data_IF_832583355071
#
_entry.id   IF_832583355071
#
_cell.length_a   1.000
_cell.length_b   1.000
_cell.length_c   1.000
_cell.angle_alpha   90.00
_cell.angle_beta   90.00
_cell.angle_gamma   90.00
#
_symmetry.space_group_name_H-M   'P 1'
#
loop_
_entity.id
_entity.type
_entity.pdbx_description
1 polymer ?
#
# COMPACT_ATOMS: atom_id res chain seq x y z
N UNK A 1 1.60 49.85 51.74
CA UNK A 1 1.54 48.07 51.04
C UNK A 1 0.71 47.70 50.02
N UNK A 2 1.31 47.15 49.23
CA UNK A 2 0.63 47.03 47.99
C UNK A 2 1.56 46.60 46.66
N UNK A 3 1.83 45.21 46.76
CA UNK A 3 3.31 44.62 45.47
C UNK A 3 2.87 44.25 44.34
N UNK A 4 3.21 44.87 43.60
CA UNK A 4 2.79 44.73 42.15
C UNK A 4 3.33 43.41 41.46
N UNK A 5 2.89 42.78 40.85
CA UNK A 5 3.23 41.51 40.78
C UNK A 5 2.85 41.68 39.26
N UNK A 6 3.70 42.00 38.04
CA UNK A 6 3.49 41.80 37.16
C UNK A 6 3.38 40.13 36.21
N UNK A 7 1.99 39.70 36.10
CA UNK A 7 2.75 38.24 35.60
C UNK A 7 2.46 38.26 34.00
N UNK A 8 3.37 38.11 33.06
CA UNK A 8 3.05 37.91 31.65
C UNK A 8 2.65 36.66 31.04
N UNK A 9 1.55 36.39 30.34
CA UNK A 9 0.89 35.36 29.75
C UNK A 9 2.01 34.47 29.82
N UNK A 10 2.05 32.96 30.01
CA UNK A 10 2.87 31.82 29.93
C UNK A 10 2.52 31.29 28.06
N UNK A 11 3.44 31.78 27.65
CA UNK A 11 3.53 30.67 25.99
C UNK A 11 3.41 29.94 26.73
N UNK A 12 2.48 29.10 25.77
CA UNK A 12 2.01 27.36 26.33
C UNK A 12 2.95 26.76 25.50
N UNK A 13 4.25 26.20 25.87
CA UNK A 13 5.34 25.54 25.26
C UNK A 13 4.64 23.92 24.55
N UNK A 14 3.95 23.69 24.91
CA UNK A 14 3.37 22.72 24.32
C UNK A 14 2.36 22.81 22.91
N UNK A 15 2.26 23.96 22.36
CA UNK A 15 1.94 24.68 21.29
C UNK A 15 3.22 24.74 20.33
N UNK A 16 4.57 24.78 20.92
CA UNK A 16 5.09 25.32 19.68
C UNK A 16 6.01 23.86 19.97
N UNK A 17 6.34 22.84 20.49
CA UNK A 17 7.04 21.74 20.23
C UNK A 17 6.76 20.72 19.12
N UNK A 18 5.28 21.02 18.87
CA UNK A 18 4.19 20.45 17.98
C UNK A 18 4.54 21.19 16.75
N UNK A 19 5.00 21.97 16.95
CA UNK A 19 5.43 22.81 15.17
C UNK A 19 6.68 22.23 15.11
N UNK A 20 7.49 21.60 15.82
CA UNK A 20 8.98 21.30 15.40
C UNK A 20 9.48 19.56 15.36
N UNK A 21 8.15 18.89 15.84
CA UNK A 21 7.97 17.73 15.58
C UNK A 21 7.58 17.02 14.09
N UNK A 22 6.54 17.96 13.42
CA UNK A 22 6.14 18.30 11.95
C UNK A 22 6.96 19.62 11.24
N UNK A 23 7.54 18.75 10.41
CA UNK A 23 8.22 19.94 9.69
C UNK A 23 7.58 21.23 8.79
N UNK A 24 7.02 21.87 9.56
CA UNK A 24 5.41 22.84 9.30
C UNK A 24 6.53 24.14 8.91
N UNK A 25 7.77 24.35 8.94
CA UNK A 25 8.40 25.60 8.02
C UNK A 25 8.07 25.95 6.86
N UNK A 26 7.46 24.41 5.95
CA UNK A 26 6.97 25.13 4.57
C UNK A 26 6.12 25.95 3.67
N UNK A 27 5.13 26.47 5.03
CA UNK A 27 3.90 27.10 4.64
C UNK A 27 3.93 28.51 3.84
N UNK A 28 5.06 29.13 3.39
CA UNK A 28 5.41 30.19 2.44
C UNK A 28 5.65 29.28 0.96
N UNK A 29 6.10 28.06 1.15
CA UNK A 29 6.62 27.72 0.07
C UNK A 29 5.60 26.86 -0.57
N UNK A 30 4.52 26.04 -0.16
CA UNK A 30 3.42 25.55 0.03
C UNK A 30 2.32 26.36 -1.20
N UNK A 31 2.07 27.66 -0.23
CA UNK A 31 1.23 28.34 -1.25
C UNK A 31 1.75 28.82 -2.73
N UNK A 32 2.63 29.30 -2.94
CA UNK A 32 3.01 29.10 -4.38
C UNK A 32 3.34 28.15 -5.38
N UNK A 33 3.09 27.43 -5.35
CA UNK A 33 3.35 26.00 -5.95
C UNK A 33 4.45 25.71 -6.48
N UNK A 34 5.10 26.14 -6.16
CA UNK A 34 6.74 26.05 -6.55
C UNK A 34 7.45 25.02 -6.11
N UNK A 35 7.02 23.96 -4.89
CA UNK A 35 7.03 23.09 -3.71
C UNK A 35 6.98 21.77 -3.85
N UNK A 36 7.41 20.67 -4.28
CA UNK A 36 7.36 19.73 -4.37
C UNK A 36 6.76 19.49 -3.36
N UNK A 37 5.75 18.56 -2.54
CA UNK A 37 5.09 18.50 -1.44
C UNK A 37 5.29 16.79 -0.99
N UNK A 38 6.00 16.02 -0.15
CA UNK A 38 6.10 14.92 0.24
C UNK A 38 5.77 14.78 1.44
N UNK A 39 4.61 14.45 2.16
CA UNK A 39 4.25 13.96 3.46
C UNK A 39 4.12 12.58 3.75
N UNK A 40 4.85 12.39 4.98
CA UNK A 40 5.18 11.31 5.96
C UNK A 40 4.01 11.51 7.34
N UNK A 41 3.31 10.68 7.85
CA UNK A 41 2.33 10.63 8.70
C UNK A 41 2.82 9.49 9.52
N UNK A 42 3.79 9.83 11.03
CA UNK A 42 3.86 8.83 11.59
C UNK A 42 3.35 9.04 12.89
N UNK A 43 2.19 8.43 13.41
CA UNK A 43 1.98 8.46 15.09
C UNK A 43 2.70 7.26 15.41
N UNK A 44 2.92 7.89 16.83
CA UNK A 44 3.53 7.10 17.74
C UNK A 44 3.08 7.11 19.08
N UNK A 45 2.88 5.42 19.55
CA UNK A 45 2.04 5.55 20.73
C UNK A 45 3.07 5.72 21.84
N UNK A 46 2.98 7.11 23.07
CA UNK A 46 3.15 7.11 24.05
C UNK A 46 1.95 6.79 24.62
N UNK A 47 1.87 5.85 25.78
CA UNK A 47 0.78 5.12 26.77
C UNK A 47 0.04 6.27 27.95
N UNK A 48 -1.06 5.84 27.94
CA UNK A 48 -1.90 5.80 29.41
C UNK A 48 -2.90 7.14 29.16
N UNK A 49 -2.86 8.44 28.50
CA UNK A 49 -3.73 9.23 29.03
C UNK A 49 -4.77 9.55 27.87
N UNK A 50 -6.15 8.71 27.95
CA UNK A 50 -6.96 8.54 26.60
C UNK A 50 -7.43 10.01 26.21
N UNK A 51 -7.86 10.87 27.04
CA UNK A 51 -8.32 11.86 26.95
C UNK A 51 -7.93 13.21 26.18
N UNK A 52 -6.62 13.07 26.51
CA UNK A 52 -5.32 14.26 26.32
C UNK A 52 -5.27 13.59 24.54
N UNK A 53 -4.99 12.26 24.50
CA UNK A 53 -4.62 11.75 23.30
C UNK A 53 -5.80 12.28 21.94
N UNK A 54 -7.39 12.14 22.49
CA UNK A 54 -8.10 12.35 21.40
C UNK A 54 -8.15 13.92 21.32
N UNK A 55 -8.14 15.19 21.59
CA UNK A 55 -7.81 16.40 21.54
C UNK A 55 -6.60 16.80 20.06
N UNK A 56 -5.91 16.09 20.80
CA UNK A 56 -4.24 16.25 20.07
C UNK A 56 -4.65 15.29 18.83
N UNK A 57 -5.27 14.40 18.86
CA UNK A 57 -5.71 13.33 17.35
C UNK A 57 -6.19 14.47 16.30
N UNK A 58 -7.20 15.40 16.92
CA UNK A 58 -8.10 16.37 16.04
C UNK A 58 -7.25 17.52 15.77
N UNK A 59 -6.20 18.06 16.48
CA UNK A 59 -5.68 18.82 15.78
C UNK A 59 -4.55 18.71 14.76
N UNK A 60 -4.30 17.43 15.35
CA UNK A 60 -3.37 16.92 14.38
C UNK A 60 -3.96 16.88 12.99
N UNK A 61 -5.09 16.10 13.00
CA UNK A 61 -6.06 15.84 11.76
C UNK A 61 -6.26 17.13 10.78
N UNK A 62 -6.98 17.79 11.90
CA UNK A 62 -7.39 19.52 11.15
C UNK A 62 -6.08 20.34 10.42
N UNK A 63 -4.69 19.90 10.78
CA UNK A 63 -3.60 20.52 10.86
C UNK A 63 -3.18 20.04 9.24
N UNK A 64 -3.12 18.22 9.20
CA UNK A 64 -3.19 17.37 8.27
C UNK A 64 -3.79 17.95 7.04
N UNK A 65 -5.27 17.98 7.50
CA UNK A 65 -5.77 17.96 5.97
C UNK A 65 -5.94 19.43 5.99
N UNK A 66 -5.55 20.36 6.64
CA UNK A 66 -5.47 21.59 5.66
C UNK A 66 -4.16 21.57 4.68
N UNK A 67 -2.96 21.08 5.30
CA UNK A 67 -1.76 21.07 4.76
C UNK A 67 -2.00 20.23 3.45
N UNK A 68 -2.67 18.78 3.29
CA UNK A 68 -3.16 18.27 2.45
C UNK A 68 -3.97 18.84 1.18
N UNK A 69 -5.33 19.60 1.73
CA UNK A 69 -5.65 20.62 0.76
C UNK A 69 -5.20 21.75 0.23
N UNK A 70 -4.04 22.57 0.51
CA UNK A 70 -3.55 23.04 0.03
C UNK A 70 -2.27 22.65 -1.06
N UNK A 71 -2.03 21.23 -0.09
CA UNK A 71 -1.15 21.02 -1.24
C UNK A 71 -1.49 20.06 -2.34
N UNK A 72 -2.70 19.56 -2.41
CA UNK A 72 -3.13 18.98 -3.94
C UNK A 72 -2.93 19.10 -5.23
N UNK A 73 -2.62 20.17 -5.48
CA UNK A 73 -2.01 20.72 -7.32
C UNK A 73 -0.66 20.39 -6.88
N UNK A 74 0.25 19.61 -5.94
CA UNK A 74 1.61 19.67 -5.77
C UNK A 74 1.98 18.49 -5.45
N UNK A 75 0.98 17.86 -4.67
CA UNK A 75 1.38 16.72 -3.83
C UNK A 75 1.98 15.37 -4.91
N UNK A 76 3.21 15.36 -4.42
CA UNK A 76 3.91 14.06 -5.37
C UNK A 76 3.65 12.59 -4.52
N UNK A 77 4.13 12.80 -3.30
CA UNK A 77 3.76 11.39 -2.13
C UNK A 77 3.61 11.40 -0.61
N UNK A 78 2.33 10.53 -0.28
CA UNK A 78 2.04 10.50 0.81
C UNK A 78 2.24 9.24 1.07
N UNK A 79 2.97 8.78 2.37
CA UNK A 79 3.13 7.78 3.30
C UNK A 79 2.33 7.81 4.89
N UNK A 80 1.53 6.91 4.99
CA UNK A 80 1.14 6.80 6.58
C UNK A 80 1.43 5.91 6.67
N UNK A 81 2.14 6.11 8.33
CA UNK A 81 2.28 4.84 8.86
C UNK A 81 1.77 4.80 10.35
N UNK A 82 1.35 3.63 11.25
CA UNK A 82 1.30 3.23 12.32
C UNK A 82 -0.18 4.19 13.19
N UNK A 83 -1.22 4.36 12.14
CA UNK A 83 -2.48 4.52 12.85
C UNK A 83 -3.47 3.83 12.39
N UNK A 84 -3.84 3.22 13.64
CA UNK A 84 -4.78 2.70 14.10
C UNK A 84 -6.39 3.02 14.14
N UNK A 85 -7.27 2.08 13.31
CA UNK A 85 -8.28 2.66 14.18
C UNK A 85 -8.86 1.77 15.60
N UNK A 86 -8.72 2.86 16.73
CA UNK A 86 -9.01 2.42 17.62
C UNK A 86 -10.51 2.75 18.15
N UNK A 87 -11.81 2.35 17.94
CA UNK A 87 -12.91 2.63 18.51
C UNK A 87 -13.96 3.12 17.69
N UNK A 88 -14.24 2.89 16.13
CA UNK A 88 -15.22 2.66 15.70
C UNK A 88 -15.42 4.08 14.18
N UNK A 89 -14.58 5.15 14.53
CA UNK A 89 -14.77 5.73 13.12
C UNK A 89 -13.62 6.06 12.53
N UNK A 90 -13.43 5.89 11.23
CA UNK A 90 -12.14 5.62 9.98
C UNK A 90 -11.35 7.44 10.04
N UNK A 91 -10.01 7.60 11.02
CA UNK A 91 -9.66 8.94 11.10
C UNK A 91 -8.63 8.85 9.95
N UNK A 92 -7.62 7.85 9.50
CA UNK A 92 -6.78 8.51 8.61
C UNK A 92 -7.38 8.02 7.06
N UNK A 93 -8.60 7.79 7.41
CA UNK A 93 -9.51 7.85 6.20
C UNK A 93 -10.20 9.47 5.87
N UNK A 94 -9.94 10.00 6.97
CA UNK A 94 -10.26 11.62 6.49
C UNK A 94 -9.72 12.27 5.85
N UNK A 95 -8.15 11.88 5.71
CA UNK A 95 -6.95 12.53 4.87
C UNK A 95 -7.12 12.51 3.63
N UNK A 96 -7.05 10.59 3.45
CA UNK A 96 -7.42 10.00 1.65
C UNK A 96 -8.84 10.71 1.59
N UNK A 97 -9.92 11.30 2.25
CA UNK A 97 -11.61 11.20 2.32
C UNK A 97 -11.27 12.84 2.21
N UNK A 98 -10.24 13.40 2.40
CA UNK A 98 -9.92 14.99 1.63
C UNK A 98 -9.58 15.08 0.21
N UNK A 99 -8.44 13.85 0.07
CA UNK A 99 -8.18 13.20 -1.29
C UNK A 99 -9.21 12.95 -2.24
N UNK A 100 -10.46 12.37 -1.46
CA UNK A 100 -11.28 11.50 -2.00
C UNK A 100 -12.28 12.45 -1.68
N UNK A 101 -13.10 13.23 -2.10
CA UNK A 101 -14.38 13.81 -1.43
C UNK A 101 -15.66 12.67 -2.07
N UNK A 102 -15.96 11.71 -0.80
CA UNK A 102 -17.08 10.78 -1.03
C UNK A 102 -18.52 11.62 -1.25
N UNK A 103 -18.39 13.31 -1.43
CA UNK A 103 -20.00 13.85 -2.09
C UNK A 103 -19.76 14.54 -3.51
N UNK A 104 -20.34 14.01 -4.68
CA UNK A 104 -20.69 14.15 -5.46
C UNK A 104 -20.44 15.20 -6.33
N UNK A 105 -20.13 16.06 -5.38
CA UNK A 105 -19.84 17.83 -5.79
C UNK A 105 -18.56 18.44 -5.62
N UNK A 106 -17.41 17.95 -5.30
CA UNK A 106 -15.92 18.49 -4.63
C UNK A 106 -14.98 17.06 -5.29
N UNK A 107 -15.01 16.23 -6.48
CA UNK A 107 -13.59 15.30 -6.41
C UNK A 107 -12.99 16.35 -6.74
N UNK A 108 -11.76 15.85 -5.71
CA UNK A 108 -10.43 16.92 -5.93
C UNK A 108 -9.23 15.84 -6.91
N UNK A 109 -9.05 16.34 -7.78
CA UNK A 109 -7.91 15.54 -8.62
C UNK A 109 -6.35 15.88 -7.78
N UNK A 110 -5.97 15.03 -7.57
CA UNK A 110 -4.28 14.85 -6.68
C UNK A 110 -3.65 14.75 -8.66
N UNK A 111 -3.41 15.68 -9.69
CA UNK A 111 -2.60 15.68 -10.91
C UNK A 111 -1.27 14.82 -10.66
N UNK A 112 -0.75 15.53 -9.77
CA UNK A 112 1.25 14.71 -9.76
C UNK A 112 1.08 14.06 -8.67
N UNK A 113 0.02 13.64 -7.52
CA UNK A 113 0.17 12.45 -6.78
C UNK A 113 0.51 11.32 -8.00
N UNK A 114 2.39 10.64 -7.49
CA UNK A 114 2.58 9.39 -7.78
C UNK A 114 3.25 8.29 -6.64
N UNK A 115 3.22 8.51 -5.23
CA UNK A 115 3.29 7.40 -4.68
C UNK A 115 2.19 7.61 -3.28
N UNK A 116 1.50 6.34 -3.24
CA UNK A 116 0.80 6.21 -2.15
C UNK A 116 1.27 5.03 -1.01
N UNK A 117 1.77 5.38 -0.10
CA UNK A 117 2.11 3.94 0.79
C UNK A 117 1.18 4.28 2.38
N UNK A 118 0.76 3.03 2.58
CA UNK A 118 -0.23 2.77 3.93
C UNK A 118 0.73 1.80 4.74
N UNK A 119 0.78 2.00 5.83
CA UNK A 119 1.86 1.18 6.32
C UNK A 119 1.52 0.63 7.74
N UNK A 120 1.36 -0.16 8.68
CA UNK A 120 1.04 -0.54 9.83
C UNK A 120 0.34 -0.21 10.81
N UNK A 121 -1.08 -1.00 10.48
CA UNK A 121 -2.65 -0.54 10.72
C UNK A 121 -3.00 0.80 10.35
N UNK A 122 -2.59 1.11 8.93
CA UNK A 122 -2.91 2.44 8.49
C UNK A 122 -4.23 1.92 7.99
N UNK A 123 -5.10 2.98 8.52
CA UNK A 123 -6.86 2.73 7.66
C UNK A 123 -6.79 3.45 6.28
N UNK A 124 -7.72 3.27 5.61
CA UNK A 124 -7.75 3.87 4.26
C UNK A 124 -7.67 3.39 2.78
N UNK A 125 -7.15 1.86 2.64
CA UNK A 125 -7.25 1.22 1.23
C UNK A 125 -8.46 1.29 0.76
N UNK A 126 -9.46 1.42 1.45
CA UNK A 126 -10.91 1.44 0.68
C UNK A 126 -10.88 3.07 0.12
N UNK A 127 -10.23 3.93 0.75
CA UNK A 127 -10.73 5.49 0.53
C UNK A 127 -9.34 5.73 -0.90
N UNK A 128 -8.24 5.20 -0.62
CA UNK A 128 -7.06 4.44 -1.97
C UNK A 128 -7.81 3.96 -3.11
N UNK A 129 -8.62 2.96 -3.11
CA UNK A 129 -8.99 2.29 -3.96
C UNK A 129 -10.37 2.89 -4.29
N UNK A 130 -11.03 3.73 -4.06
CA UNK A 130 -12.06 4.83 -4.21
C UNK A 130 -11.59 6.01 -5.26
N UNK A 131 -10.20 6.58 -4.47
CA UNK A 131 -9.66 7.40 -5.27
C UNK A 131 -9.08 7.22 -6.98
N UNK A 132 -8.48 5.60 -7.03
CA UNK A 132 -8.53 4.85 -8.02
C UNK A 132 -9.53 4.62 -8.88
N UNK A 133 -10.84 3.87 -8.69
CA UNK A 133 -11.75 4.34 -8.94
C UNK A 133 -12.49 4.73 -9.85
N UNK A 134 -12.23 6.54 -9.04
CA UNK A 134 -12.59 7.84 -9.93
C UNK A 134 -11.36 8.07 -10.65
N UNK A 135 -10.42 7.79 -10.65
CA UNK A 135 -9.60 8.63 -11.77
C UNK A 135 -8.81 9.75 -11.07
N UNK A 136 -8.59 9.86 -9.57
CA UNK A 136 -8.36 11.10 -9.10
C UNK A 136 -6.61 11.46 -9.03
N UNK A 137 -6.02 10.16 -9.27
CA UNK A 137 -4.83 9.65 -9.15
C UNK A 137 -3.86 9.64 -10.52
N UNK A 138 -4.32 10.30 -11.55
CA UNK A 138 -3.36 10.03 -13.16
C UNK A 138 -2.37 10.04 -13.52
N UNK A 139 -1.33 10.40 -12.21
CA UNK A 139 0.02 10.12 -11.80
C UNK A 139 0.53 9.50 -11.56
N UNK A 140 0.10 8.33 -10.53
CA UNK A 140 -0.13 7.22 -9.83
C UNK A 140 0.78 6.22 -10.58
N UNK A 141 2.19 6.17 -9.78
CA UNK A 141 3.08 5.34 -10.17
C UNK A 141 3.58 4.21 -9.19
N UNK A 142 3.20 4.36 -8.00
CA UNK A 142 3.60 3.74 -6.69
C UNK A 142 2.51 3.68 -5.57
N UNK A 143 1.88 2.36 -5.72
CA UNK A 143 0.42 2.04 -4.37
C UNK A 143 0.78 0.67 -3.84
N UNK A 144 1.22 0.56 -2.33
CA UNK A 144 1.62 0.15 -1.86
C UNK A 144 0.71 -0.13 -0.21
N UNK A 145 0.10 -0.98 -0.21
CA UNK A 145 -0.20 -1.19 1.08
C UNK A 145 0.33 -2.22 2.18
N UNK A 146 0.67 -2.00 3.68
CA UNK A 146 1.68 -3.34 4.29
C UNK A 146 1.19 -3.26 5.39
N UNK A 147 0.55 -4.61 6.04
CA UNK A 147 0.04 -4.95 7.63
C UNK A 147 -1.10 -3.86 7.62
N UNK A 148 -2.14 -3.31 7.07
CA UNK A 148 -3.23 -2.61 6.68
C UNK A 148 -4.58 -3.41 7.21
N UNK A 149 -4.33 -4.17 8.17
CA UNK A 149 -5.50 -5.25 8.35
C UNK A 149 -6.45 -4.98 7.55
N UNK A 150 -6.62 -5.14 5.91
CA UNK A 150 -7.36 -4.56 5.28
C UNK A 150 -8.49 -6.18 4.86
N UNK A 151 -9.35 -6.21 4.16
CA UNK A 151 -10.07 -7.55 3.50
C UNK A 151 -10.33 -7.49 2.04
N UNK A 152 -10.72 -8.09 1.75
CA UNK A 152 -10.93 -8.34 -0.06
C UNK A 152 -12.73 -6.92 -0.22
N UNK A 153 -13.04 -6.44 0.62
CA UNK A 153 -14.16 -6.07 0.60
C UNK A 153 -13.57 -4.84 0.56
N UNK A 154 -12.49 -4.02 1.01
CA UNK A 154 -11.55 -2.81 1.05
C UNK A 154 -11.02 -3.09 -0.12
N UNK A 155 -10.74 -3.33 -0.70
CA UNK A 155 -10.21 -3.90 -2.32
C UNK A 155 -10.72 -3.68 -3.27
N UNK A 156 -12.46 -3.87 -3.37
CA UNK A 156 -13.12 -4.41 -4.29
C UNK A 156 -12.99 -3.01 -5.31
N UNK A 157 -13.67 -1.30 -4.76
CA UNK A 157 -12.95 -0.20 -5.56
C UNK A 157 -11.97 -0.12 -6.07
N UNK A 158 -10.51 -0.75 -5.17
CA UNK A 158 -9.50 -0.51 -6.16
C UNK A 158 -9.58 -1.52 -7.91
N UNK A 159 -9.82 -2.86 -7.19
CA UNK A 159 -9.85 -3.57 -8.23
C UNK A 159 -11.04 -3.13 -9.73
N UNK A 160 -11.68 -2.65 -9.46
CA UNK A 160 -12.38 -1.90 -10.28
C UNK A 160 -11.64 -1.05 -11.30
N UNK A 161 -10.44 0.08 -10.32
CA UNK A 161 -10.37 0.87 -10.82
C UNK A 161 -9.36 0.16 -11.88
N UNK A 162 -8.35 -1.04 -11.36
CA UNK A 162 -7.48 -1.57 -12.15
C UNK A 162 -8.05 -1.95 -13.08
N UNK A 163 -8.91 -2.94 -13.13
CA UNK A 163 -9.96 -3.59 -14.49
C UNK A 163 -10.62 -2.17 -15.77
N UNK A 164 -10.73 -0.85 -14.88
CA UNK A 164 -11.06 0.07 -16.29
C UNK A 164 -9.99 0.85 -16.71
N UNK A 165 -8.56 0.73 -16.27
CA UNK A 165 -7.10 1.27 -16.18
C UNK A 165 -6.97 2.33 -15.80
N UNK A 166 -7.90 2.81 -14.52
CA UNK A 166 -7.72 4.17 -13.86
C UNK A 166 -6.64 4.39 -13.39
N UNK A 167 -5.34 3.72 -13.38
CA UNK A 167 -4.26 4.06 -12.89
C UNK A 167 -2.79 3.73 -13.78
N UNK A 168 -3.50 4.48 -15.31
CA UNK A 168 -2.44 4.06 -16.84
C UNK A 168 -0.81 4.41 -16.32
N UNK A 169 -0.57 5.04 -15.19
CA UNK A 169 1.04 5.10 -14.75
C UNK A 169 1.29 4.36 -13.93
N UNK A 170 0.53 3.37 -13.46
CA UNK A 170 1.38 2.01 -12.02
C UNK A 170 2.28 1.71 -12.75
N UNK A 171 3.37 1.26 -12.08
CA UNK A 171 4.52 0.51 -12.00
C UNK A 171 4.55 0.21 -10.92
N UNK A 172 4.13 -0.10 -9.70
CA UNK A 172 4.52 -0.61 -8.33
C UNK A 172 3.17 -1.03 -7.47
N UNK A 173 2.75 -1.90 -7.48
CA UNK A 173 1.55 -2.30 -6.45
C UNK A 173 2.14 -3.33 -5.83
N UNK A 174 1.36 -3.03 -4.25
CA UNK A 174 1.90 -3.90 -3.51
C UNK A 174 0.65 -4.26 -2.02
N UNK A 175 0.52 -5.32 -1.68
CA UNK A 175 -0.47 -5.22 -0.78
C UNK A 175 -0.33 -6.36 0.32
N UNK A 176 0.88 -6.09 0.74
CA UNK A 176 1.76 -7.19 1.71
C UNK A 176 1.20 -7.35 3.39
N UNK A 177 1.08 -8.35 3.56
CA UNK A 177 0.75 -8.87 5.24
C UNK A 177 -0.53 -8.21 5.25
N UNK A 178 -1.69 -8.45 4.77
CA UNK A 178 -3.30 -8.16 5.24
C UNK A 178 -3.67 -9.74 5.64
N UNK A 179 -3.93 -8.73 7.27
CA UNK A 179 -4.57 -9.69 8.00
C UNK A 179 -6.41 -10.05 7.50
N UNK A 180 -6.59 -10.92 6.62
CA UNK A 180 -8.17 -11.00 6.39
C UNK A 180 -8.40 -12.51 6.94
N UNK A 181 -9.19 -12.49 8.19
CA UNK A 181 -9.53 -13.47 8.89
C UNK A 181 -11.50 -13.97 8.24
N UNK A 182 -11.40 -14.39 7.32
CA UNK A 182 -12.66 -15.61 7.33
C UNK A 182 -13.16 -15.34 5.66
N UNK A 183 -13.04 -13.58 4.98
CA UNK A 183 -13.40 -13.58 3.57
C UNK A 183 -12.12 -13.95 2.32
N UNK A 184 -13.21 -13.82 1.20
CA UNK A 184 -11.95 -13.72 -0.17
C UNK A 184 -10.82 -13.68 -0.35
N UNK A 185 -10.06 -13.92 -0.62
CA UNK A 185 -8.54 -13.28 -0.29
C UNK A 185 -8.44 -12.09 -1.10
N UNK A 186 -7.84 -10.89 -0.55
CA UNK A 186 -7.39 -9.70 -1.16
C UNK A 186 -6.66 -10.12 -2.64
N UNK A 187 -5.82 -11.09 -2.99
CA UNK A 187 -5.25 -11.97 -3.67
C UNK A 187 -6.10 -12.17 -5.16
N UNK A 188 -7.12 -12.52 -4.93
CA UNK A 188 -8.55 -12.93 -5.92
C UNK A 188 -9.14 -11.54 -6.47
N UNK A 189 -8.92 -10.69 -5.69
CA UNK A 189 -9.63 -9.61 -6.07
C UNK A 189 -8.68 -8.96 -7.02
N UNK A 190 -7.45 -8.28 -6.46
CA UNK A 190 -6.73 -8.06 -7.07
C UNK A 190 -5.95 -8.45 -8.18
N UNK A 191 -5.58 -9.58 -8.39
CA UNK A 191 -5.08 -10.64 -9.01
C UNK A 191 -6.17 -10.64 -10.49
N UNK A 192 -7.64 -10.52 -10.06
CA UNK A 192 -8.86 -10.76 -11.08
C UNK A 192 -8.70 -9.42 -11.64
N UNK A 193 -8.56 -8.52 -10.96
CA UNK A 193 -8.55 -7.05 -11.53
C UNK A 193 -7.42 -6.91 -12.58
N UNK A 194 -5.93 -7.64 -11.98
CA UNK A 194 -4.69 -7.31 -13.27
C UNK A 194 -4.75 -8.24 -14.37
N UNK A 195 -5.34 -9.23 -14.57
CA UNK A 195 -5.56 -10.04 -15.37
C UNK A 195 -6.45 -9.98 -16.46
N UNK A 196 -7.01 -8.73 -16.32
CA UNK A 196 -7.44 -7.63 -17.49
C UNK A 196 -6.93 -7.07 -18.08
N UNK A 197 -5.75 -6.75 -18.10
CA UNK A 197 -4.29 -6.39 -18.36
C UNK A 197 -4.64 -4.78 -19.00
N UNK A 198 -5.09 -4.10 -18.22
CA UNK A 198 -5.10 -2.79 -17.94
C UNK A 198 -3.83 -2.07 -17.02
N UNK A 199 -3.33 -2.68 -16.64
CA UNK A 199 -1.79 -2.07 -15.94
C UNK A 199 -0.79 -2.81 -16.72
N UNK A 200 -0.74 -2.08 -17.66
CA UNK A 200 0.81 -2.99 -18.55
C UNK A 200 2.09 -2.50 -17.94
N UNK A 201 2.09 -1.24 -17.36
CA UNK A 201 3.55 -0.62 -17.19
C UNK A 201 3.79 -1.31 -15.88
N UNK A 202 3.09 -2.35 -15.11
CA UNK A 202 3.52 -3.16 -13.68
C UNK A 202 4.73 -3.73 -13.95
N UNK A 203 5.65 -3.20 -13.04
CA UNK A 203 7.54 -3.64 -13.22
C UNK A 203 7.21 -4.15 -11.54
N UNK A 204 6.75 -3.94 -10.86
CA UNK A 204 7.18 -4.75 -9.15
C UNK A 204 5.32 -5.46 -8.84
N UNK A 205 5.38 -6.16 -7.94
CA UNK A 205 4.53 -6.75 -8.01
C UNK A 205 4.76 -7.58 -6.56
N UNK A 206 3.41 -7.20 -5.76
CA UNK A 206 4.00 -7.88 -4.40
C UNK A 206 2.99 -8.26 -3.19
N UNK A 207 2.58 -9.11 -2.87
CA UNK A 207 1.80 -9.59 -2.02
C UNK A 207 2.02 -11.00 -1.16
N UNK A 208 3.37 -11.03 -0.40
CA UNK A 208 3.55 -11.54 0.49
C UNK A 208 2.74 -12.01 1.82
N UNK A 209 2.83 -12.39 2.90
CA UNK A 209 2.21 -12.88 4.21
C UNK A 209 0.63 -12.39 3.83
N UNK A 210 0.36 -12.92 2.91
CA UNK A 210 -1.61 -12.70 2.78
C UNK A 210 -2.05 -14.38 2.32
N UNK A 211 -2.68 -14.34 3.28
CA UNK A 211 -3.95 -15.65 3.29
C UNK A 211 -4.07 -16.18 1.96
N UNK A 212 -3.34 -16.86 0.91
CA UNK A 212 -3.33 -17.25 -0.29
C UNK A 212 -5.13 -18.07 -0.58
N UNK A 213 -6.02 -18.00 -1.61
CA UNK A 213 -7.03 -18.84 -1.59
C UNK A 213 -6.42 -19.95 -2.83
N UNK A 214 -6.50 -20.97 -2.93
CA UNK A 214 -5.80 -21.55 -3.73
C UNK A 214 -6.88 -22.34 -5.01
N UNK A 215 -8.53 -22.06 -5.14
CA UNK A 215 -8.87 -22.45 -5.88
C UNK A 215 -8.94 -21.51 -7.45
N UNK A 216 -9.35 -20.13 -6.98
CA UNK A 216 -9.57 -19.33 -7.90
C UNK A 216 -8.42 -18.32 -8.37
N UNK A 217 -7.76 -18.13 -6.89
CA UNK A 217 -6.56 -17.35 -6.95
C UNK A 217 -5.42 -17.59 -8.53
N UNK A 218 -5.03 -19.02 -9.04
CA UNK A 218 -3.81 -19.66 -9.31
C UNK A 218 -4.12 -19.04 -10.99
N UNK A 219 -5.38 -19.26 -11.45
CA UNK A 219 -5.86 -18.87 -12.41
C UNK A 219 -5.68 -17.68 -13.08
N UNK A 220 -6.06 -16.39 -11.95
CA UNK A 220 -5.80 -14.69 -11.78
C UNK A 220 -4.28 -14.76 -12.01
N UNK A 221 -3.72 -15.36 -10.99
CA UNK A 221 -2.15 -15.14 -11.02
C UNK A 221 -1.70 -15.75 -12.59
N UNK A 222 -2.04 -16.76 -13.15
CA UNK A 222 -1.59 -16.87 -14.40
C UNK A 222 -1.93 -15.87 -15.48
N UNK A 223 -3.03 -15.63 -15.68
CA UNK A 223 -3.44 -14.58 -16.49
C UNK A 223 -2.77 -13.38 -16.17
N UNK A 224 -2.39 -12.87 -14.97
CA UNK A 224 -2.13 -11.63 -14.34
C UNK A 224 -0.07 -11.54 -14.88
N UNK A 225 0.71 -12.86 -14.89
CA UNK A 225 1.63 -12.79 -15.37
C UNK A 225 1.41 -12.42 -16.76
N UNK A 226 0.37 -13.05 -17.59
CA UNK A 226 0.99 -13.07 -19.01
C UNK A 226 0.77 -11.93 -19.41
N UNK A 227 -0.27 -10.84 -19.12
CA UNK A 227 -0.61 -9.27 -19.11
C UNK A 227 0.24 -8.33 -18.52
N UNK A 228 1.29 -8.88 -17.77
CA UNK A 228 1.99 -7.63 -17.03
C UNK A 228 3.69 -8.26 -18.10
N UNK A 229 3.66 -7.79 -18.99
CA UNK A 229 5.21 -7.86 -19.79
C UNK A 229 6.45 -7.24 -19.29
N UNK A 230 5.86 -6.17 -18.51
CA UNK A 230 7.40 -5.09 -18.03
C UNK A 230 7.50 -5.60 -16.47
N UNK A 231 6.96 -6.96 -16.17
CA UNK A 231 7.33 -7.07 -14.65
C UNK A 231 8.75 -7.84 -14.58
N UNK A 232 9.51 -6.81 -13.59
CA UNK A 232 10.68 -7.25 -13.10
C UNK A 232 11.10 -8.13 -12.03
N UNK A 233 9.79 -7.64 -11.36
CA UNK A 233 10.21 -8.45 -9.75
C UNK A 233 8.78 -8.80 -8.78
N UNK A 234 8.75 -10.00 -8.71
CA UNK A 234 7.38 -10.29 -8.38
C UNK A 234 7.61 -10.90 -6.35
N UNK A 235 7.30 -10.55 -6.10
CA UNK A 235 6.96 -10.84 -4.35
C UNK A 235 5.76 -11.97 -4.02
N UNK A 236 5.93 -13.18 -3.45
CA UNK A 236 4.94 -13.78 -3.34
C UNK A 236 4.99 -15.06 -1.96
N UNK A 237 3.98 -15.11 -1.48
CA UNK A 237 3.75 -15.98 -0.94
C UNK A 237 3.22 -17.68 -1.43
N UNK A 238 3.94 -18.49 -1.27
CA UNK A 238 3.54 -19.90 -1.90
C UNK A 238 3.64 -20.95 -0.41
N UNK A 239 2.26 -20.54 -0.17
CA UNK A 239 1.42 -21.17 1.26
C UNK A 239 0.80 -21.85 1.10
N UNK A 240 0.00 -22.62 1.80
CA UNK A 240 -1.31 -24.00 1.39
C UNK A 240 -1.23 -24.67 0.34
N UNK A 241 -0.85 -24.70 -1.01
CA UNK A 241 -0.67 -24.86 -2.17
C UNK A 241 0.56 -24.68 -2.92
N UNK A 242 1.80 -24.79 -2.79
CA UNK A 242 2.96 -24.89 -3.26
C UNK A 242 2.77 -25.48 -4.84
N UNK A 243 2.76 -26.59 -4.84
CA UNK A 243 2.47 -27.24 -6.08
C UNK A 243 2.10 -26.35 -7.35
N UNK A 244 0.86 -25.84 -7.05
CA UNK A 244 0.46 -25.29 -8.46
C UNK A 244 0.99 -24.18 -8.39
N UNK A 245 1.40 -23.09 -7.43
CA UNK A 245 1.69 -22.03 -7.14
C UNK A 245 3.32 -21.79 -8.33
N UNK A 246 3.75 -23.06 -7.90
CA UNK A 246 5.01 -23.33 -8.29
C UNK A 246 5.32 -23.67 -9.99
N UNK A 247 3.79 -24.51 -10.28
CA UNK A 247 4.05 -25.09 -11.65
C UNK A 247 3.50 -23.44 -12.00
N UNK A 248 2.77 -22.86 -12.44
CA UNK A 248 2.28 -21.51 -12.57
C UNK A 248 3.55 -20.70 -12.91
N UNK A 249 4.16 -20.59 -12.36
CA UNK A 249 5.62 -19.89 -12.11
C UNK A 249 6.24 -20.28 -12.34
N UNK A 250 6.90 -21.79 -12.79
CA UNK A 250 7.72 -22.41 -14.14
C UNK A 250 7.54 -22.52 -15.40
N UNK A 251 5.71 -22.89 -15.45
CA UNK A 251 5.17 -22.45 -16.92
C UNK A 251 5.45 -20.61 -17.25
N UNK A 252 5.03 -19.95 -16.38
CA UNK A 252 5.47 -18.43 -16.84
C UNK A 252 7.21 -18.23 -17.38
N UNK A 253 7.66 -18.65 -16.56
CA UNK A 253 9.39 -18.48 -16.80
C UNK A 253 9.86 -19.33 -18.21
N UNK A 254 9.26 -20.76 -18.49
CA UNK A 254 9.71 -21.59 -19.40
C UNK A 254 8.83 -21.28 -20.84
N UNK A 255 7.34 -20.50 -20.09
CA UNK A 255 6.92 -19.91 -21.99
C UNK A 255 6.70 -18.64 -21.81
N UNK A 256 7.94 -17.99 -21.19
CA UNK A 256 8.09 -16.50 -21.43
C UNK A 256 7.54 -15.66 -20.93
N UNK A 257 6.46 -15.59 -20.48
CA UNK A 257 5.22 -15.02 -20.30
C UNK A 257 5.92 -13.72 -19.22
N UNK A 258 6.96 -13.94 -18.84
CA UNK A 258 7.51 -12.93 -18.08
C UNK A 258 8.88 -12.04 -18.81
N UNK A 259 9.04 -11.65 -19.83
CA UNK A 259 10.10 -12.17 -20.36
C UNK A 259 11.02 -10.86 -19.83
N UNK A 260 10.83 -9.73 -19.01
CA UNK A 260 11.66 -8.89 -18.21
C UNK A 260 12.01 -9.32 -16.66
N UNK A 261 11.68 -10.15 -16.32
CA UNK A 261 11.79 -10.94 -14.67
C UNK A 261 12.94 -10.92 -14.33
N UNK A 262 13.89 -10.21 -13.59
CA UNK A 262 14.61 -10.29 -12.99
C UNK A 262 15.01 -10.67 -11.91
N UNK A 263 14.01 -10.56 -10.47
CA UNK A 263 13.59 -11.03 -9.55
C UNK A 263 12.36 -11.75 -9.04
N UNK A 264 12.36 -12.86 -8.46
CA UNK A 264 11.47 -13.66 -7.67
C UNK A 264 11.69 -14.00 -6.88
N UNK A 265 10.86 -13.27 -5.25
CA UNK A 265 11.12 -13.77 -4.20
C UNK A 265 9.74 -14.72 -3.59
N UNK A 266 10.01 -16.16 -3.29
CA UNK A 266 8.95 -16.87 -2.76
C UNK A 266 9.01 -17.09 -1.27
N UNK A 267 7.75 -16.33 -0.67
CA UNK A 267 8.08 -17.04 0.82
C UNK A 267 6.94 -18.43 1.07
N UNK A 268 7.74 -19.49 1.78
CA UNK A 268 6.82 -20.34 2.02
C UNK A 268 6.87 -20.91 3.48
N UNK A 269 6.06 -21.86 4.18
CA UNK A 269 6.30 -22.11 5.11
C UNK A 269 6.34 -23.62 5.11
N UNK A 270 7.70 -24.38 5.79
CA UNK A 270 7.62 -25.21 5.98
C UNK A 270 7.52 -26.67 5.90
N UNK A 271 6.37 -26.85 6.49
CA UNK A 271 5.48 -28.36 6.26
C UNK A 271 5.01 -28.19 4.77
N UNK A 272 4.46 -26.85 4.21
CA UNK A 272 3.86 -27.68 2.76
C UNK A 272 4.45 -27.45 1.53
N UNK A 273 6.16 -27.38 1.95
CA UNK A 273 7.47 -27.38 1.09
C UNK A 273 8.17 -28.68 0.91
N UNK A 274 8.32 -29.51 1.79
CA UNK A 274 8.44 -31.15 2.16
C UNK A 274 7.98 -31.50 0.80
N UNK A 275 6.96 -31.71 0.29
CA UNK A 275 6.32 -32.03 -0.65
C UNK A 275 6.35 -31.28 -1.90
N UNK A 276 6.70 -30.49 -2.00
CA UNK A 276 7.30 -29.74 -3.59
C UNK A 276 8.25 -29.51 -3.90
N UNK A 277 9.03 -30.17 -3.47
CA UNK A 277 10.70 -30.43 -3.87
C UNK A 277 11.17 -30.83 -5.44
N UNK A 278 9.87 -31.53 -6.11
CA UNK A 278 9.93 -31.67 -7.59
C UNK A 278 9.70 -30.28 -8.00
N UNK A 279 9.02 -29.28 -8.00
CA UNK A 279 8.87 -28.26 -8.35
C UNK A 279 8.99 -27.41 -7.60
N UNK A 280 10.20 -27.29 -7.09
CA UNK A 280 10.94 -26.89 -6.80
C UNK A 280 12.69 -26.32 -7.34
N UNK A 281 12.14 -27.58 -7.43
CA UNK A 281 14.14 -28.12 -8.45
C UNK A 281 13.55 -27.58 -9.63
N UNK A 282 12.19 -27.76 -10.26
CA UNK A 282 12.22 -27.12 -11.92
C UNK A 282 12.50 -26.24 -11.96
N UNK A 283 11.50 -24.85 -10.49
CA UNK A 283 11.93 -23.56 -10.65
C UNK A 283 13.30 -22.67 -10.31
N UNK A 284 13.61 -23.79 -9.52
CA UNK A 284 15.30 -23.16 -9.66
C UNK A 284 16.24 -23.19 -10.99
N UNK A 285 15.60 -24.53 -11.58
CA UNK A 285 15.62 -24.83 -13.30
C UNK A 285 15.50 -23.39 -14.28
N UNK A 286 14.38 -23.67 -13.84
CA UNK A 286 13.58 -22.51 -14.98
C UNK A 286 14.23 -21.14 -14.52
N UNK A 287 14.35 -20.12 -13.38
CA UNK A 287 15.06 -19.30 -13.09
C UNK A 287 16.27 -19.40 -13.56
N UNK A 288 17.73 -20.13 -13.58
CA UNK A 288 18.70 -20.22 -13.76
C UNK A 288 18.90 -20.81 -15.38
N UNK A 289 18.07 -21.21 -16.45
CA UNK A 289 17.89 -21.32 -17.69
C UNK A 289 17.44 -19.83 -18.54
N UNK A 290 16.84 -18.80 -17.84
CA UNK A 290 16.46 -17.52 -18.41
C UNK A 290 18.35 -16.72 -18.56
N UNK A 291 17.79 -15.68 -19.27
CA UNK A 291 19.15 -15.29 -20.03
C UNK A 291 18.62 -13.75 -20.14
N UNK A 292 18.94 -12.54 -19.36
CA UNK A 292 19.98 -13.12 -17.55
C UNK A 292 19.22 -14.13 -16.99
N UNK A 293 19.99 -14.41 -16.35
CA UNK A 293 18.72 -15.98 -15.00
C UNK A 293 18.11 -14.65 -13.92
N UNK A 294 17.26 -15.20 -13.56
CA UNK A 294 16.26 -14.69 -12.86
C UNK A 294 16.70 -14.80 -11.12
N UNK A 295 17.08 -14.03 -10.27
CA UNK A 295 17.51 -14.17 -9.16
C UNK A 295 16.18 -14.40 -8.08
N UNK A 296 16.93 -15.61 -8.27
CA UNK A 296 15.00 -16.57 -7.38
C UNK A 296 15.82 -16.61 -5.76
N UNK A 297 14.97 -15.43 -4.84
CA UNK A 297 15.26 -15.49 -3.18
C UNK A 297 14.17 -16.63 -2.92
N UNK A 298 14.17 -17.72 -2.19
CA UNK A 298 13.68 -18.27 -0.89
C UNK A 298 13.50 -17.82 0.18
N UNK A 299 12.65 -18.07 0.98
CA UNK A 299 12.10 -18.02 2.18
C UNK A 299 11.16 -18.88 2.68
N UNK A 300 12.27 -20.04 3.45
CA UNK A 300 11.51 -20.85 4.40
C UNK A 300 11.20 -20.98 5.63
N UNK A 301 10.16 -20.40 5.75
CA UNK A 301 9.71 -20.29 7.50
C UNK A 301 9.39 -21.55 7.83
N UNK A 302 10.75 -22.02 8.95
CA UNK A 302 9.99 -23.19 9.58
C UNK A 302 9.24 -22.73 10.98
N UNK A 303 8.00 -23.17 11.47
CA UNK A 303 7.32 -23.38 12.45
C UNK A 303 8.64 -24.36 13.44
N UNK A 304 9.84 -23.38 14.16
CA UNK A 304 10.11 -24.45 15.28
C UNK A 304 8.76 -24.43 16.23
N UNK A 305 8.28 -25.69 16.92
CA UNK A 305 7.50 -25.84 17.57
C UNK A 305 7.95 -26.14 19.28
#
# INVERSE_FOLDING_TARGET
MANSAFRSPGADPAGADLANHMGLEASGALATGRAIVRITITTVFESANESRHHARYKALEQAVGRVVRHSIPTLREITIRGCPTWNGRARVGAILGELVPLSAKRHRVAPRLSRVHLVDGATGVAKAGRAVAAGLWPALEVLTFSHCRANAGHFRDLARGLRSGLAPRLRVLGWDDQSSVRDASVDDVILGALSWGKCPLVERLSFTGNRFCPEHSIGYLEEALWVCPRLRELRMDCSRTPHHQLRVLVGALVGGHVPRLERLLVRATAPYYRDSDVELLALKRAAASRSPPVELELQIKTRLK
#
